data_IF_141550789800
#
_entry.id   IF_141550789800
#
_cell.length_a   1.000
_cell.length_b   1.000
_cell.length_c   1.000
_cell.angle_alpha   90.00
_cell.angle_beta   90.00
_cell.angle_gamma   90.00
#
_symmetry.space_group_name_H-M   'P 1'
#
loop_
_entity.id
_entity.type
_entity.pdbx_description
1 polymer ?
#
# COMPACT_ATOMS: atom_id res chain seq x y z
N UNK A 1 -8.21 -16.65 -20.70
CA UNK A 1 -8.02 -15.38 -19.64
C UNK A 1 -9.52 -15.71 -19.53
N UNK A 2 -9.44 -15.25 -18.00
CA UNK A 2 -10.71 -15.10 -17.65
C UNK A 2 -12.23 -13.70 -17.71
N UNK A 3 -13.29 -13.96 -17.91
CA UNK A 3 -13.81 -13.00 -17.42
C UNK A 3 -14.06 -11.88 -16.48
N UNK A 4 -13.68 -10.75 -16.46
CA UNK A 4 -13.65 -9.79 -15.81
C UNK A 4 -15.13 -8.78 -15.44
N UNK A 5 -16.24 -9.63 -16.46
CA UNK A 5 -17.35 -8.60 -16.24
C UNK A 5 -17.59 -7.69 -17.42
N UNK A 6 -18.80 -7.76 -18.41
CA UNK A 6 -19.39 -6.82 -19.23
C UNK A 6 -18.06 -6.64 -20.36
N UNK A 7 -17.83 -8.11 -20.80
CA UNK A 7 -16.95 -8.19 -21.79
C UNK A 7 -15.55 -8.40 -21.79
N UNK A 8 -15.45 -7.93 -20.91
CA UNK A 8 -13.69 -7.34 -20.03
C UNK A 8 -13.02 -8.82 -19.59
N UNK A 9 -11.74 -8.40 -20.19
CA UNK A 9 -10.70 -9.92 -19.32
C UNK A 9 -9.98 -9.36 -18.13
N UNK A 10 -9.70 -10.02 -17.64
CA UNK A 10 -9.05 -10.41 -16.95
C UNK A 10 -7.49 -9.51 -16.96
N UNK A 11 -6.99 -8.93 -16.77
CA UNK A 11 -5.29 -8.15 -17.11
C UNK A 11 -4.55 -9.07 -16.26
N UNK A 12 -3.17 -9.15 -16.99
CA UNK A 12 -2.29 -9.42 -16.52
C UNK A 12 -1.53 -8.45 -15.90
N UNK A 13 -0.67 -9.03 -14.66
CA UNK A 13 0.45 -7.49 -13.76
C UNK A 13 0.98 -6.83 -15.44
N UNK A 14 1.92 -7.43 -15.81
CA UNK A 14 2.55 -6.95 -17.44
C UNK A 14 1.42 -5.85 -17.66
N UNK A 15 0.13 -6.05 -18.26
CA UNK A 15 -0.63 -5.32 -19.03
C UNK A 15 -0.97 -4.39 -18.03
N UNK A 16 -1.15 -4.27 -16.98
CA UNK A 16 -1.56 -2.96 -15.97
C UNK A 16 0.08 -2.42 -15.55
N UNK A 17 0.82 -2.99 -15.83
CA UNK A 17 2.46 -2.30 -15.36
C UNK A 17 2.57 -1.56 -16.68
N UNK A 18 2.40 -2.04 -18.24
CA UNK A 18 2.89 -1.26 -19.09
C UNK A 18 1.41 -0.33 -19.62
N UNK A 19 0.55 -0.09 -19.25
CA UNK A 19 -0.40 0.92 -19.59
C UNK A 19 -0.40 1.98 -18.61
N UNK A 20 0.09 1.95 -17.77
CA UNK A 20 0.08 2.69 -15.85
C UNK A 20 1.51 3.22 -15.56
N UNK A 21 2.33 2.57 -15.82
CA UNK A 21 3.41 2.92 -15.17
C UNK A 21 4.50 3.93 -15.10
N UNK A 22 4.24 4.61 -16.46
CA UNK A 22 4.65 6.22 -16.64
C UNK A 22 3.89 7.40 -16.15
N UNK A 23 2.62 6.53 -15.94
CA UNK A 23 1.42 7.39 -14.96
C UNK A 23 1.34 7.59 -13.73
N UNK A 24 1.52 6.69 -13.35
CA UNK A 24 1.37 6.28 -11.19
C UNK A 24 1.85 5.75 -10.76
N UNK A 25 2.50 5.57 -9.75
CA UNK A 25 3.10 4.71 -8.19
C UNK A 25 2.22 3.61 -8.45
N UNK A 26 2.84 2.23 -8.26
CA UNK A 26 1.66 1.02 -7.55
C UNK A 26 1.85 1.06 -5.83
N UNK A 27 0.80 0.47 -5.33
CA UNK A 27 0.64 -0.43 -4.27
C UNK A 27 0.03 -2.02 -5.21
N UNK A 28 1.48 -2.36 -5.04
CA UNK A 28 1.07 -3.81 -5.39
C UNK A 28 0.44 -4.86 -4.20
N UNK A 29 -0.35 -5.12 -4.24
CA UNK A 29 -0.71 -6.31 -3.24
C UNK A 29 -0.75 -7.42 -3.05
N UNK A 30 0.34 -8.49 -2.94
CA UNK A 30 0.29 -10.00 -3.32
C UNK A 30 -0.21 -11.02 -2.14
N UNK A 31 -1.30 -11.18 -2.79
CA UNK A 31 -2.07 -12.31 -2.36
C UNK A 31 -1.31 -13.78 -1.88
N UNK A 32 -1.46 -14.31 -0.61
CA UNK A 32 -1.32 -15.90 -0.41
C UNK A 32 -2.78 -16.67 -1.04
N UNK A 33 -2.26 -18.05 -1.25
CA UNK A 33 -3.47 -18.85 -1.22
C UNK A 33 -3.60 -19.45 0.44
N UNK A 34 -4.72 -19.92 0.94
CA UNK A 34 -4.81 -20.19 2.29
C UNK A 34 -3.75 -21.32 3.11
N UNK A 35 -3.11 -21.71 1.83
CA UNK A 35 -2.50 -22.71 1.85
C UNK A 35 -1.15 -22.92 1.46
N UNK A 36 -0.85 -21.73 1.06
CA UNK A 36 0.74 -21.21 0.45
C UNK A 36 0.53 -21.56 -0.55
N UNK A 37 0.15 -21.71 -1.54
CA UNK A 37 -0.24 -21.59 -2.92
C UNK A 37 1.00 -20.46 -3.50
N UNK A 38 0.95 -20.27 -5.08
CA UNK A 38 1.84 -19.64 -6.04
C UNK A 38 3.22 -19.78 -5.58
N UNK A 39 3.79 -20.76 -5.67
CA UNK A 39 5.40 -20.14 -5.35
C UNK A 39 5.76 -19.72 -6.00
N UNK A 40 6.66 -18.52 -6.07
CA UNK A 40 8.00 -17.82 -6.80
C UNK A 40 6.75 -16.90 -7.04
N UNK A 41 5.57 -16.04 -7.11
CA UNK A 41 4.98 -14.92 -7.35
C UNK A 41 5.69 -13.61 -6.85
N UNK A 42 6.57 -13.79 -5.32
CA UNK A 42 6.95 -12.90 -4.73
C UNK A 42 8.11 -12.52 -6.22
N UNK A 43 9.02 -13.08 -6.46
CA UNK A 43 9.96 -13.03 -7.18
C UNK A 43 9.63 -12.84 -8.89
N UNK A 44 8.26 -13.26 -8.93
CA UNK A 44 8.00 -12.63 -10.69
C UNK A 44 6.74 -11.62 -10.61
N UNK A 45 6.23 -10.71 -9.72
CA UNK A 45 6.23 -9.78 -9.63
C UNK A 45 6.97 -8.74 -9.20
N UNK A 46 8.62 -9.27 -8.60
CA UNK A 46 9.43 -8.29 -8.69
C UNK A 46 10.35 -7.96 -9.86
N UNK A 47 10.35 -9.21 -10.90
CA UNK A 47 11.00 -9.26 -11.85
C UNK A 47 9.95 -8.65 -13.50
N UNK A 48 8.68 -8.20 -12.99
CA UNK A 48 7.87 -7.95 -14.06
C UNK A 48 7.92 -5.92 -13.71
N UNK A 49 8.55 -5.53 -12.62
CA UNK A 49 8.23 -4.19 -12.40
C UNK A 49 10.19 -4.21 -12.64
N UNK A 50 10.88 -4.89 -12.20
CA UNK A 50 12.08 -4.26 -12.42
C UNK A 50 12.64 -4.90 -13.80
N UNK A 51 11.72 -4.95 -14.59
CA UNK A 51 11.90 -5.35 -16.00
C UNK A 51 11.24 -3.80 -17.02
N UNK A 52 10.94 -3.27 -16.99
CA UNK A 52 10.03 -1.86 -16.73
C UNK A 52 10.99 -1.27 -16.25
N UNK A 53 11.95 -0.95 -15.34
CA UNK A 53 12.49 0.45 -14.21
C UNK A 53 11.02 1.07 -13.67
N UNK A 54 10.44 -0.22 -12.64
CA UNK A 54 9.00 0.48 -12.13
C UNK A 54 9.51 -0.06 -10.91
N UNK A 55 10.35 -0.39 -9.89
CA UNK A 55 10.77 -1.04 -8.37
C UNK A 55 10.95 0.82 -8.04
N UNK A 56 11.26 1.58 -8.28
CA UNK A 56 11.12 2.44 -7.45
C UNK A 56 9.51 3.51 -6.94
N UNK A 57 9.08 2.97 -8.21
CA UNK A 57 7.56 3.61 -8.15
C UNK A 57 6.61 2.06 -7.87
N UNK A 58 7.01 1.35 -6.94
CA UNK A 58 6.21 0.10 -6.67
C UNK A 58 6.27 -0.62 -5.03
N UNK A 59 5.32 -0.09 -4.63
CA UNK A 59 5.13 -0.56 -3.24
C UNK A 59 4.14 -1.98 -3.13
N UNK A 60 5.14 -2.81 -2.98
CA UNK A 60 4.57 -4.09 -2.71
C UNK A 60 3.86 -4.37 -0.87
N UNK A 61 2.83 -5.29 -1.34
CA UNK A 61 2.11 -5.12 0.48
C UNK A 61 1.64 -6.31 0.47
N UNK A 62 1.53 -7.09 1.59
CA UNK A 62 0.86 -8.08 2.17
C UNK A 62 0.58 -8.12 3.48
N UNK A 63 -0.47 -8.82 3.88
CA UNK A 63 -1.07 -9.29 5.41
C UNK A 63 -0.15 -10.63 5.84
N UNK A 64 0.69 -10.74 5.30
CA UNK A 64 1.40 -12.47 4.74
C UNK A 64 2.32 -12.01 6.04
N UNK A 65 3.59 -11.69 6.75
CA UNK A 65 4.82 -11.93 6.89
C UNK A 65 5.70 -12.94 5.74
N UNK A 66 5.40 -13.91 5.79
CA UNK A 66 5.93 -15.07 4.93
C UNK A 66 6.03 -14.54 3.37
N UNK A 67 5.16 -13.34 2.93
CA UNK A 67 5.10 -13.18 1.71
C UNK A 67 6.46 -11.61 1.92
N UNK A 68 6.26 -11.04 2.58
CA UNK A 68 7.18 -9.81 2.63
C UNK A 68 8.59 -10.36 3.12
N UNK A 69 8.73 -11.77 3.53
CA UNK A 69 10.30 -12.11 3.95
C UNK A 69 10.53 -12.89 2.76
N UNK A 70 10.10 -13.25 2.02
CA UNK A 70 10.14 -13.62 0.10
C UNK A 70 10.43 -12.56 -0.27
N UNK A 71 9.67 -11.32 -0.14
CA UNK A 71 10.44 -10.20 -0.95
C UNK A 71 11.70 -9.73 -0.91
N UNK A 72 11.93 -9.46 0.77
CA UNK A 72 13.21 -9.27 1.35
C UNK A 72 14.35 -10.33 0.86
N UNK A 73 13.85 -11.56 0.43
CA UNK A 73 14.76 -12.77 0.22
C UNK A 73 15.13 -12.29 -0.88
N UNK A 74 13.91 -11.85 -2.47
CA UNK A 74 14.18 -11.63 -3.84
C UNK A 74 15.15 -10.39 -4.15
N UNK A 75 15.05 -9.11 -2.93
CA UNK A 75 15.80 -8.26 -3.14
C UNK A 75 15.84 -7.39 -1.78
N UNK A 76 17.04 -7.05 -1.24
CA UNK A 76 16.58 -6.03 0.19
C UNK A 76 16.25 -4.67 -0.23
N UNK A 77 16.26 -4.18 -1.68
CA UNK A 77 16.04 -2.93 -1.84
C UNK A 77 14.59 -2.58 -2.01
N UNK A 78 13.28 -3.84 -2.45
CA UNK A 78 12.38 -3.56 -2.72
C UNK A 78 11.59 -2.69 -1.61
N UNK A 79 10.73 -1.81 -2.70
CA UNK A 79 9.82 -1.04 -1.05
C UNK A 79 8.79 -1.99 -0.67
N UNK A 80 8.58 -2.17 0.32
CA UNK A 80 7.26 -3.10 0.81
C UNK A 80 6.63 -2.31 1.93
N UNK A 81 5.36 -2.59 2.13
CA UNK A 81 4.52 -2.26 3.41
C UNK A 81 3.74 -3.43 3.78
N UNK A 82 3.77 -3.41 5.35
CA UNK A 82 3.02 -4.19 6.05
C UNK A 82 1.08 -3.43 6.02
N UNK A 83 0.34 -4.58 5.33
CA UNK A 83 -0.92 -4.72 5.98
C UNK A 83 -1.36 -5.22 7.57
N UNK A 84 -2.47 -4.29 7.98
CA UNK A 84 -2.36 -4.82 8.97
C UNK A 84 -4.28 -4.64 9.23
N UNK A 85 -4.48 -6.12 9.71
CA UNK A 85 -5.65 -6.05 10.15
C UNK A 85 -6.36 -6.48 11.87
N UNK A 86 -7.36 -5.55 11.58
CA UNK A 86 -7.69 -5.54 13.03
C UNK A 86 -7.87 -7.52 13.73
N UNK A 87 -7.81 -8.37 12.95
CA UNK A 87 -7.70 -9.46 13.56
C UNK A 87 -6.41 -9.69 14.62
N UNK A 88 -4.95 -9.44 13.56
CA UNK A 88 -3.97 -9.26 14.34
C UNK A 88 -2.84 -7.88 14.32
N UNK A 89 -3.61 -7.02 14.99
CA UNK A 89 -3.37 -5.69 15.46
C UNK A 89 -1.46 -5.78 16.23
N UNK A 90 -1.67 -6.50 16.87
CA UNK A 90 -0.19 -6.17 18.08
C UNK A 90 1.38 -6.14 17.16
N UNK A 91 2.10 -5.70 17.59
CA UNK A 91 3.31 -5.15 17.06
C UNK A 91 3.26 -4.79 15.60
N UNK A 92 2.42 -4.14 15.08
CA UNK A 92 2.51 -3.88 13.76
C UNK A 92 3.86 -3.15 13.17
N UNK A 93 3.86 -2.41 14.05
CA UNK A 93 4.96 -0.92 13.84
C UNK A 93 6.64 -2.15 14.19
N UNK A 94 6.58 -2.66 15.19
CA UNK A 94 8.00 -3.40 15.40
C UNK A 94 8.12 -4.85 13.90
N UNK A 95 6.91 -5.38 13.47
CA UNK A 95 7.21 -6.20 12.55
C UNK A 95 8.01 -5.47 11.47
N UNK A 96 7.29 -4.35 10.98
CA UNK A 96 7.23 -3.57 9.83
C UNK A 96 9.24 -2.82 9.74
N UNK A 97 9.41 -2.36 10.90
CA UNK A 97 10.84 -2.17 11.42
C UNK A 97 11.83 -3.48 11.05
N UNK A 98 11.10 -4.38 11.57
CA UNK A 98 12.02 -5.85 11.59
C UNK A 98 12.57 -5.80 10.01
N UNK A 99 11.27 -5.97 9.38
CA UNK A 99 11.40 -5.56 7.85
C UNK A 99 11.62 -4.98 7.27
N UNK A 100 12.45 -3.64 7.35
CA UNK A 100 12.74 -2.66 6.85
C UNK A 100 11.46 -1.91 5.95
N UNK A 101 10.69 -2.30 6.51
CA UNK A 101 9.29 -1.80 5.25
C UNK A 101 9.52 -0.34 5.42
N UNK A 102 9.00 0.63 4.63
CA UNK A 102 8.38 1.99 4.31
C UNK A 102 7.56 2.50 4.28
N UNK A 103 6.00 1.48 4.95
CA UNK A 103 4.98 1.63 5.21
C UNK A 103 4.24 0.55 5.91
N UNK A 104 2.99 1.28 7.07
CA UNK A 104 2.18 0.13 7.22
C UNK A 104 1.07 0.99 6.77
N UNK A 105 -0.03 -0.44 6.15
CA UNK A 105 -0.65 -0.28 5.68
C UNK A 105 -2.08 -0.46 6.96
N UNK A 106 -2.60 0.22 7.95
CA UNK A 106 -3.42 -0.48 8.48
C UNK A 106 -5.20 -0.59 8.42
N UNK A 107 -6.12 -0.86 8.47
CA UNK A 107 -7.46 -0.90 8.71
C UNK A 107 -7.52 0.16 9.48
N UNK A 108 -8.75 0.77 8.69
CA UNK A 108 -9.57 2.71 9.53
C UNK A 108 -9.63 2.57 10.92
N UNK A 109 -9.84 1.50 11.52
CA UNK A 109 -10.41 1.14 12.64
C UNK A 109 -8.92 1.22 14.06
N UNK A 110 -7.87 0.91 13.27
CA UNK A 110 -6.66 0.95 13.86
C UNK A 110 -5.62 2.02 13.64
N UNK A 111 -6.37 3.05 13.03
CA UNK A 111 -5.44 4.48 13.05
C UNK A 111 -5.65 4.95 13.70
N UNK A 112 -4.60 5.35 14.90
CA UNK A 112 -4.72 6.35 15.68
C UNK A 112 -3.83 7.25 15.59
N UNK A 113 -3.56 8.29 16.65
CA UNK A 113 -2.29 9.24 16.26
C UNK A 113 -1.33 8.53 17.02
N UNK A 114 -1.12 8.17 18.23
CA UNK A 114 0.00 7.09 18.33
C UNK A 114 -0.01 6.16 17.45
N UNK A 115 -0.26 5.39 16.88
CA UNK A 115 -0.13 4.54 16.00
C UNK A 115 0.73 5.31 14.64
N UNK A 116 -0.18 6.27 14.26
CA UNK A 116 0.64 7.57 13.21
C UNK A 116 2.24 8.11 13.73
N UNK A 117 2.51 8.48 15.10
CA UNK A 117 3.19 9.02 15.51
C UNK A 117 4.56 7.76 15.46
N UNK A 118 3.75 6.39 15.91
CA UNK A 118 4.99 5.54 16.62
C UNK A 118 5.50 4.65 14.82
N UNK A 119 4.79 5.16 13.67
CA UNK A 119 4.99 4.92 12.25
C UNK A 119 6.13 5.80 12.29
N UNK A 120 5.80 6.60 12.07
CA UNK A 120 6.78 8.11 11.97
C UNK A 120 8.20 7.95 12.47
N UNK A 121 7.86 7.71 14.07
CA UNK A 121 9.29 7.65 14.54
C UNK A 121 10.25 6.64 13.86
N UNK A 122 9.69 5.51 13.26
CA UNK A 122 10.64 4.45 12.73
C UNK A 122 10.71 4.61 11.13
N UNK A 123 10.31 6.04 10.73
CA UNK A 123 10.21 6.71 9.34
C UNK A 123 9.60 6.08 8.22
N UNK A 124 8.75 5.41 8.75
CA UNK A 124 7.62 4.57 7.93
C UNK A 124 6.48 5.84 7.36
N UNK A 125 5.36 5.47 6.50
CA UNK A 125 4.49 6.16 6.14
C UNK A 125 3.52 5.30 6.66
N UNK A 126 1.97 5.79 6.83
CA UNK A 126 0.82 5.32 7.03
C UNK A 126 -0.21 5.72 6.25
N UNK A 127 -1.00 4.15 5.40
CA UNK A 127 -1.91 4.42 4.07
C UNK A 127 -3.17 3.91 4.58
N UNK A 128 -4.08 4.19 5.61
CA UNK A 128 -5.06 3.68 5.85
C UNK A 128 -6.33 3.36 4.80
N UNK A 129 -6.50 1.82 4.91
CA UNK A 129 -7.94 0.88 4.26
C UNK A 129 -8.92 0.66 4.69
N UNK A 130 -10.10 0.67 4.19
CA UNK A 130 -10.72 0.90 3.16
C UNK A 130 -11.26 2.47 3.41
N UNK A 131 -11.28 3.88 2.88
CA UNK A 131 -12.19 4.51 3.33
C UNK A 131 -12.71 5.19 2.30
N UNK A 132 -13.95 5.00 2.42
CA UNK A 132 -14.86 5.12 1.91
C UNK A 132 -16.22 6.88 1.84
N UNK A 133 -16.18 7.15 2.86
CA UNK A 133 -16.65 8.02 3.48
C UNK A 133 -15.55 9.76 3.54
N UNK A 134 -16.09 10.33 2.88
CA UNK A 134 -15.88 12.01 3.48
C UNK A 134 -15.07 12.56 4.73
N UNK A 135 -16.12 12.49 5.44
CA UNK A 135 -15.62 13.02 7.10
C UNK A 135 -14.78 11.77 7.96
N UNK A 136 -15.04 10.90 7.34
CA UNK A 136 -13.56 9.82 7.78
C UNK A 136 -12.30 9.65 6.81
N UNK A 137 -12.28 10.18 5.69
CA UNK A 137 -11.46 10.79 5.03
C UNK A 137 -10.62 11.63 5.73
N UNK A 138 -11.57 12.89 6.10
CA UNK A 138 -11.15 14.12 6.44
C UNK A 138 -10.21 13.96 7.90
N UNK A 139 -10.75 13.48 8.46
CA UNK A 139 -10.70 12.70 10.18
C UNK A 139 -9.35 12.27 10.17
N UNK A 140 -9.22 11.17 9.67
CA UNK A 140 -7.83 10.30 9.21
C UNK A 140 -6.64 11.55 8.69
N UNK A 141 -7.03 11.91 7.84
CA UNK A 141 -6.07 12.88 7.32
C UNK A 141 -5.24 14.47 8.37
N UNK A 142 -6.68 14.18 9.14
CA UNK A 142 -6.24 15.14 10.39
C UNK A 142 -5.42 14.46 11.63
N UNK A 143 -5.37 13.37 11.49
CA UNK A 143 -4.22 12.34 12.30
C UNK A 143 -2.66 12.17 11.89
N UNK A 144 -2.86 12.65 10.39
CA UNK A 144 -1.66 12.42 9.98
C UNK A 144 -1.47 11.56 9.43
N UNK A 145 -2.55 10.68 8.75
CA UNK A 145 -2.29 9.59 8.07
C UNK A 145 -1.33 10.19 6.63
N UNK A 146 -0.49 9.24 5.81
CA UNK A 146 0.28 10.04 4.56
C UNK A 146 -0.68 9.62 3.19
N UNK A 147 -1.83 8.65 3.63
CA UNK A 147 -2.97 8.28 2.53
C UNK A 147 -3.46 7.38 2.68
N UNK A 148 -4.79 7.23 1.54
CA UNK A 148 -6.23 6.43 1.67
C UNK A 148 -5.94 5.56 0.57
N UNK A 149 -6.73 4.28 1.34
CA UNK A 149 -6.76 3.67 0.22
C UNK A 149 -8.54 4.13 0.14
N UNK A 150 -9.43 3.85 -1.10
CA UNK A 150 -10.88 4.26 -1.42
C UNK A 150 -11.46 3.67 -2.20
N UNK A 151 -12.70 3.36 -2.21
CA UNK A 151 -13.39 2.90 -3.63
C UNK A 151 -14.00 3.69 -4.76
N UNK A 152 -13.85 5.46 -3.65
CA UNK A 152 -14.08 6.44 -4.18
C UNK A 152 -12.98 7.43 -4.68
N UNK A 153 -11.84 7.59 -5.47
CA UNK A 153 -10.95 8.00 -5.83
C UNK A 153 -11.42 9.75 -6.10
N UNK A 154 -12.16 9.89 -6.92
CA UNK A 154 -12.64 10.82 -7.72
C UNK A 154 -13.31 11.66 -6.03
N UNK A 155 -14.51 11.56 -5.81
CA UNK A 155 -14.70 11.95 -4.33
C UNK A 155 -13.61 12.75 -3.53
N UNK A 156 -12.43 11.77 -3.19
CA UNK A 156 -11.37 11.90 -2.52
C UNK A 156 -10.43 13.21 -3.54
N UNK A 157 -10.24 13.05 -4.59
CA UNK A 157 -9.51 14.20 -5.24
C UNK A 157 -10.08 15.53 -5.16
N UNK A 158 -11.43 15.95 -5.13
CA UNK A 158 -12.38 16.47 -5.28
C UNK A 158 -12.70 16.89 -3.72
N UNK A 159 -12.45 16.24 -2.44
CA UNK A 159 -12.58 16.55 -1.05
C UNK A 159 -11.09 17.32 -1.18
N UNK A 160 -9.40 16.86 -1.47
CA UNK A 160 -8.31 17.10 -1.53
C UNK A 160 -8.14 18.48 -1.91
N UNK A 161 -8.66 18.91 -3.02
CA UNK A 161 -8.72 19.61 -3.53
C UNK A 161 -9.76 21.19 -3.45
N UNK A 162 -10.87 20.82 -2.45
CA UNK A 162 -11.52 21.96 -1.47
C UNK A 162 -11.16 22.17 -0.44
N UNK A 163 -9.59 21.03 0.31
CA UNK A 163 -9.28 21.60 1.94
C UNK A 163 -8.59 22.26 1.55
N UNK A 164 -8.68 23.48 2.58
CA UNK A 164 -7.42 24.82 2.68
C UNK A 164 -6.14 23.83 2.92
N UNK A 165 -4.66 24.28 2.80
CA UNK A 165 -3.47 23.45 2.72
C UNK A 165 -3.72 23.69 4.64
N UNK A 166 -4.03 22.71 5.82
CA UNK A 166 -3.06 23.10 6.92
C UNK A 166 -2.05 22.88 7.44
N UNK A 167 -1.36 23.62 8.48
CA UNK A 167 -0.11 23.51 8.38
C UNK A 167 0.47 22.55 8.84
N UNK A 168 -0.07 21.29 8.74
CA UNK A 168 0.92 20.11 9.13
C UNK A 168 1.12 19.20 7.72
N UNK A 169 2.91 19.69 8.53
CA UNK A 169 3.95 19.47 7.59
C UNK A 169 3.95 18.44 6.62
N UNK A 170 3.77 19.28 5.46
CA UNK A 170 4.42 18.12 4.15
C UNK A 170 5.31 17.07 4.45
N UNK A 171 5.58 16.05 4.20
CA UNK A 171 6.25 15.44 3.84
C UNK A 171 6.17 14.52 2.61
N UNK A 172 6.65 14.69 1.62
CA UNK A 172 6.56 14.35 0.32
C UNK A 172 5.97 13.08 0.15
N UNK A 173 4.66 12.95 -0.37
CA UNK A 173 4.28 12.05 -1.46
C UNK A 173 4.81 11.58 -2.37
N UNK A 174 4.99 10.60 -2.62
CA UNK A 174 6.00 9.75 -3.39
C UNK A 174 5.88 10.56 -5.09
N UNK A 175 6.79 11.16 -5.39
CA UNK A 175 7.33 11.75 -6.61
C UNK A 175 8.23 10.63 -6.85
#
# INVERSE_FOLDING_TARGET
RLDAGGGALVPTLVEVLDAFGERIPFNLELKRGSRGEYPGMEAAAVEAAARRGLLEQTLFSSFYPPVLEALREVSPEVRIAVLVSPKFPQGAVERARLLAAEALNPERSLASRELVEAAHGEGMAVYVYTVDDQEEMQRLLDLGVDGLFTNHPRRMREMLAARQPSDAAARPSFA
#
